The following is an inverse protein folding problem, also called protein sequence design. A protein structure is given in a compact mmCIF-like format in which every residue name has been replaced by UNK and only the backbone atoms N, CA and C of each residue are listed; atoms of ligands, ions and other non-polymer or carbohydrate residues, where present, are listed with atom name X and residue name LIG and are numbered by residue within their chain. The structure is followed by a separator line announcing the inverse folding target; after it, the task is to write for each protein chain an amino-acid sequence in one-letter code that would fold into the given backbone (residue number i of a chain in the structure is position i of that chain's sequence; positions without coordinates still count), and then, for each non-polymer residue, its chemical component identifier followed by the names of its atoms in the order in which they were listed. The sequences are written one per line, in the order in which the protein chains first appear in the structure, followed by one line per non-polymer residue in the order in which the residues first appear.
data_IF_598739827256
#
_entry.id   IF_598739827256
#
_cell.length_a   1.000
_cell.length_b   1.000
_cell.length_c   1.000
_cell.angle_alpha   90.00
_cell.angle_beta   90.00
_cell.angle_gamma   90.00
#
_symmetry.space_group_name_H-M   'P 1'
#
loop_
_entity.id
_entity.type
_entity.pdbx_description
1 polymer ?
#
# COMPACT_ATOMS: atom_id res chain seq x y z
N UNK A 1 19.27 -17.96 -12.60
CA UNK A 1 18.90 -18.87 -12.21
C UNK A 1 17.88 -18.26 -10.88
N UNK A 2 17.16 -17.76 -10.80
CA UNK A 2 16.26 -16.77 -9.35
C UNK A 2 14.85 -17.05 -9.26
N UNK A 3 14.42 -18.37 -8.56
CA UNK A 3 13.08 -18.92 -8.48
C UNK A 3 12.59 -17.53 -7.33
N UNK A 4 11.80 -16.66 -8.03
CA UNK A 4 10.74 -16.04 -7.07
C UNK A 4 9.75 -16.91 -6.63
N UNK A 5 9.69 -17.72 -5.63
CA UNK A 5 8.42 -18.54 -5.29
C UNK A 5 7.40 -17.79 -4.57
N UNK A 6 6.52 -16.71 -5.52
CA UNK A 6 5.41 -16.24 -5.25
C UNK A 6 4.43 -17.02 -5.20
N UNK A 7 3.70 -17.62 -4.63
CA UNK A 7 2.59 -18.26 -4.12
C UNK A 7 1.58 -18.02 -5.14
N UNK A 8 0.61 -18.17 -6.01
CA UNK A 8 -0.21 -17.54 -6.67
C UNK A 8 -1.43 -18.49 -5.71
N UNK A 9 -2.17 -17.15 -5.27
CA UNK A 9 -4.18 -17.87 -4.99
C UNK A 9 -4.84 -17.03 -5.56
N UNK A 10 -5.76 -17.56 -6.25
CA UNK A 10 -6.85 -16.62 -7.01
C UNK A 10 -7.57 -15.95 -5.70
N UNK A 11 -7.75 -14.54 -6.29
CA UNK A 11 -8.29 -13.46 -5.67
C UNK A 11 -9.32 -13.14 -6.23
N UNK A 12 -10.37 -12.28 -5.28
CA UNK A 12 -12.34 -11.90 -5.58
C UNK A 12 -11.85 -10.67 -6.50
N UNK A 13 -12.91 -10.12 -7.61
CA UNK A 13 -12.48 -8.86 -7.73
C UNK A 13 -12.64 -7.46 -6.72
N UNK A 14 -11.81 -6.74 -7.12
CA UNK A 14 -11.22 -5.64 -6.34
C UNK A 14 -10.10 -5.87 -4.95
N UNK A 15 -9.51 -7.00 -4.75
CA UNK A 15 -8.16 -7.30 -4.14
C UNK A 15 -7.09 -7.14 -5.12
N UNK A 16 -6.20 -6.32 -4.73
CA UNK A 16 -5.17 -6.02 -5.44
C UNK A 16 -3.79 -7.28 -5.77
N UNK A 17 -3.87 -7.51 -6.89
CA UNK A 17 -3.10 -8.79 -7.36
C UNK A 17 -1.58 -8.58 -7.26
N UNK A 18 -0.93 -7.47 -7.00
CA UNK A 18 0.65 -7.49 -6.57
C UNK A 18 0.43 -6.83 -4.85
N UNK A 19 0.90 -8.26 -4.38
CA UNK A 19 1.47 -7.89 -2.68
C UNK A 19 2.37 -8.00 -2.74
N UNK A 20 3.22 -7.92 -2.57
CA UNK A 20 4.87 -7.28 -1.89
C UNK A 20 5.04 -7.45 -0.63
N UNK A 21 5.78 -8.40 0.06
CA UNK A 21 5.96 -8.81 1.04
C UNK A 21 7.70 -8.51 1.28
N UNK A 22 8.19 -8.28 2.46
CA UNK A 22 9.61 -8.26 2.78
C UNK A 22 9.87 -7.88 4.34
N UNK A 23 11.07 -8.33 4.71
CA UNK A 23 11.74 -8.73 6.54
C UNK A 23 13.08 -7.40 5.75
N UNK A 24 12.33 -6.42 7.16
CA UNK A 24 13.41 -5.93 7.16
C UNK A 24 15.14 -6.27 7.86
N UNK A 25 16.15 -6.03 7.00
CA UNK A 25 17.36 -6.50 7.56
C UNK A 25 17.73 -5.53 8.16
N UNK A 26 18.96 -5.96 8.89
CA UNK A 26 19.84 -5.14 10.19
C UNK A 26 20.52 -4.01 9.46
N UNK A 27 20.75 -4.08 7.85
CA UNK A 27 21.40 -2.77 7.59
C UNK A 27 20.09 -1.72 7.23
N UNK A 28 19.06 -2.13 6.81
CA UNK A 28 17.24 -1.13 6.55
C UNK A 28 17.18 -0.99 7.54
N UNK A 29 17.61 -0.92 9.04
CA UNK A 29 17.44 -0.75 9.95
C UNK A 29 17.38 0.79 10.15
N UNK A 30 16.33 1.87 10.39
CA UNK A 30 16.75 3.05 10.66
C UNK A 30 16.68 4.28 9.87
N UNK A 31 15.97 3.39 8.75
CA UNK A 31 16.04 4.08 7.29
C UNK A 31 14.28 4.45 7.53
N UNK A 32 14.09 5.34 6.62
CA UNK A 32 12.85 5.82 6.35
C UNK A 32 11.76 4.72 5.58
N UNK A 33 10.37 4.79 6.07
CA UNK A 33 9.94 3.75 5.31
C UNK A 33 9.30 3.77 3.66
N UNK A 34 9.64 5.58 3.26
CA UNK A 34 9.75 6.30 2.02
C UNK A 34 11.23 5.54 1.38
N UNK A 35 12.03 5.49 2.01
CA UNK A 35 13.64 5.39 0.98
C UNK A 35 13.43 3.94 1.42
N UNK A 36 13.02 3.05 1.83
CA UNK A 36 13.18 1.58 2.09
C UNK A 36 12.04 1.35 0.75
N UNK A 37 11.12 1.71 0.55
CA UNK A 37 10.02 1.15 -0.42
C UNK A 37 10.60 1.71 -1.97
N UNK A 38 11.41 3.30 -1.96
CA UNK A 38 11.98 3.56 -3.18
C UNK A 38 12.84 2.64 -3.68
N UNK A 39 14.14 2.17 -2.95
CA UNK A 39 15.30 0.79 -3.08
C UNK A 39 14.58 -0.23 -3.40
N UNK A 40 13.50 -0.94 -2.51
CA UNK A 40 12.61 -2.02 -3.73
C UNK A 40 11.85 -1.96 -4.65
N UNK A 41 10.84 -1.19 -4.52
CA UNK A 41 10.07 -0.91 -5.46
C UNK A 41 10.58 -0.29 -6.77
N UNK A 42 11.56 0.79 -6.89
CA UNK A 42 12.04 1.53 -7.82
C UNK A 42 11.36 2.37 -8.42
N UNK A 43 10.12 2.84 -7.71
CA UNK A 43 9.40 3.62 -7.93
C UNK A 43 9.63 5.19 -7.97
N UNK A 44 9.83 6.19 -8.65
CA UNK A 44 9.76 7.60 -8.30
C UNK A 44 9.54 7.78 -6.41
N UNK A 45 9.94 8.86 -6.04
CA UNK A 45 10.09 9.11 -4.56
C UNK A 45 8.25 9.46 -4.53
N UNK A 46 7.87 10.22 -5.03
CA UNK A 46 6.42 11.10 -5.15
C UNK A 46 5.50 9.59 -5.17
N UNK A 47 5.67 8.82 -6.12
CA UNK A 47 5.05 7.37 -5.77
C UNK A 47 4.72 6.57 -4.97
N UNK A 48 6.08 6.64 -4.07
CA UNK A 48 5.85 6.16 -2.88
C UNK A 48 5.39 6.82 -1.62
N UNK A 49 5.48 8.19 -1.52
CA UNK A 49 4.67 8.72 -0.63
C UNK A 49 2.91 8.60 -0.95
N UNK A 50 2.95 8.62 -2.37
CA UNK A 50 1.75 8.03 -2.54
C UNK A 50 0.84 6.98 -2.20
N UNK A 51 1.65 5.72 -2.38
CA UNK A 51 1.52 4.72 -1.71
C UNK A 51 0.75 4.85 -0.51
N UNK A 52 2.31 5.51 0.44
CA UNK A 52 1.84 5.61 1.49
C UNK A 52 0.80 5.77 2.31
N UNK A 53 0.39 7.08 1.76
CA UNK A 53 -0.71 7.63 2.26
C UNK A 53 -2.05 7.51 1.56
N UNK A 54 -2.18 6.69 0.53
CA UNK A 54 -3.32 6.15 0.05
C UNK A 54 -3.43 5.02 0.71
N UNK A 55 -2.41 4.38 1.95
CA UNK A 55 -2.53 3.38 2.97
C UNK A 55 -1.97 1.83 2.24
N UNK A 56 -1.54 1.63 0.93
CA UNK A 56 -1.50 0.60 0.83
C UNK A 56 0.00 -0.17 1.30
N UNK A 57 0.37 0.62 2.28
CA UNK A 57 1.44 -0.28 3.10
C UNK A 57 0.99 -0.56 4.34
N UNK A 58 1.87 -1.74 5.01
CA UNK A 58 1.53 -2.30 6.48
C UNK A 58 2.55 -3.09 7.00
N UNK A 59 3.16 -2.30 8.28
CA UNK A 59 3.97 -3.16 8.99
C UNK A 59 3.39 -3.60 10.22
N UNK A 60 4.10 -5.49 10.47
CA UNK A 60 3.47 -5.62 11.04
C UNK A 60 2.07 -5.59 11.22
N UNK A 61 1.34 -5.90 9.95
CA UNK A 61 -0.37 -6.07 9.47
C UNK A 61 -1.00 -4.42 9.94
N UNK A 62 -0.06 -4.08 10.07
CA UNK A 62 -0.78 -2.71 10.93
C UNK A 62 -0.65 -1.58 9.53
N UNK A 63 -1.66 -1.03 9.22
CA UNK A 63 -1.38 0.00 8.09
C UNK A 63 -0.43 1.41 8.60
N UNK A 64 0.31 1.64 8.14
CA UNK A 64 1.20 3.18 8.46
C UNK A 64 1.19 4.43 7.13
N UNK A 65 0.51 5.02 7.61
CA UNK A 65 0.54 6.15 6.44
C UNK A 65 2.03 7.04 6.80
N UNK A 66 2.90 7.16 7.73
CA UNK A 66 3.93 7.74 7.93
C UNK A 66 5.24 7.29 6.99
N UNK A 67 5.67 8.40 6.08
CA UNK A 67 6.72 8.22 5.19
C UNK A 67 7.76 8.28 5.95
N UNK A 68 8.03 9.20 7.02
CA UNK A 68 9.09 8.86 7.90
C UNK A 68 9.22 8.23 8.98
N UNK A 69 8.09 7.12 8.83
CA UNK A 69 8.36 6.04 10.03
C UNK A 69 9.59 5.21 10.10
N UNK A 70 10.64 5.09 10.96
CA UNK A 70 11.62 4.90 11.55
C UNK A 70 11.34 3.06 11.01
N UNK A 71 12.25 2.22 10.58
CA UNK A 71 11.74 0.84 10.05
C UNK A 71 12.67 0.32 11.27
N UNK A 72 12.72 -0.66 12.22
CA UNK A 72 13.64 -1.87 13.09
C UNK A 72 13.46 -2.97 12.19
N UNK A 73 14.91 -3.73 12.78
CA UNK A 73 15.10 -4.79 12.68
C UNK A 73 13.79 -5.78 12.50
N UNK A 74 14.03 -6.93 11.51
CA UNK A 74 12.77 -7.91 11.50
C UNK A 74 11.44 -7.87 11.36
N UNK A 75 11.68 -6.05 11.01
CA UNK A 75 9.76 -6.10 10.85
C UNK A 75 9.34 -6.62 9.16
N UNK A 76 8.02 -7.00 9.44
CA UNK A 76 7.40 -7.42 8.33
C UNK A 76 6.65 -6.37 7.79
N UNK A 77 7.35 -5.75 6.21
CA UNK A 77 6.45 -4.80 5.61
C UNK A 77 5.57 -5.42 4.55
N UNK A 78 4.72 -5.09 4.29
CA UNK A 78 3.45 -5.69 3.43
C UNK A 78 2.99 -4.35 2.34
N UNK A 79 3.24 -4.42 1.55
CA UNK A 79 2.35 -3.67 0.26
C UNK A 79 1.49 -4.14 -1.08
N UNK A 80 0.12 -3.71 -0.47
CA UNK A 80 -0.44 -3.62 -1.73
C UNK A 80 -0.72 -2.99 -2.80
N UNK A 81 -0.39 -2.98 -4.12
CA UNK A 81 -0.17 -2.19 -5.11
C UNK A 81 -1.81 -2.13 -5.47
N UNK A 82 -2.53 -1.19 -5.43
CA UNK A 82 -3.66 -0.76 -5.99
C UNK A 82 -4.00 -0.88 -7.41
N UNK A 83 -4.41 -1.63 -8.16
CA UNK A 83 -4.51 -1.86 -9.58
C UNK A 83 -4.58 -0.69 -10.58
N UNK A 84 -5.34 0.59 -10.24
CA UNK A 84 -5.70 1.91 -10.76
C UNK A 84 -4.16 2.79 -10.29
N UNK A 85 -3.40 2.73 -9.51
CA UNK A 85 -2.11 3.24 -9.23
C UNK A 85 -3.31 3.70 -7.56
N UNK A 86 -2.19 4.99 -7.20
CA UNK A 86 -2.87 5.69 -5.80
C UNK A 86 -4.08 6.54 -6.55
N UNK A 87 -4.47 7.08 -7.43
CA UNK A 87 -5.96 7.61 -7.77
C UNK A 87 -6.64 7.01 -7.33
N UNK A 88 -7.60 7.87 -6.43
CA UNK A 88 -8.91 7.60 -5.29
C UNK A 88 -10.14 8.17 -6.94
N UNK A 89 -10.80 7.04 -7.40
CA UNK A 89 -11.94 7.56 -8.13
C UNK A 89 -12.51 7.39 -7.46
N UNK A 90 -13.67 8.07 -6.92
CA UNK A 90 -14.91 8.27 -5.60
C UNK A 90 -15.74 9.02 -6.76
N UNK A 91 -16.67 7.37 -7.65
CA UNK A 91 -17.83 7.67 -8.27
C UNK A 91 -19.27 8.10 -7.29
N UNK A 92 -19.79 9.02 -7.51
CA UNK A 92 -21.24 8.60 -6.65
C UNK A 92 -21.89 8.62 -6.96
N UNK A 93 -22.36 6.91 -7.39
CA UNK A 93 -23.38 6.35 -8.22
C UNK A 93 -24.47 6.74 -6.98
N UNK A 94 -25.77 7.75 -8.01
CA UNK A 94 -26.80 8.41 -7.02
C UNK A 94 -28.14 7.40 -6.81
N UNK A 95 -27.49 6.25 -7.82
CA UNK A 95 -28.62 5.12 -7.37
C UNK A 95 -29.11 4.42 -6.22
N UNK A 96 -27.73 4.24 -5.72
CA UNK A 96 -27.18 3.91 -4.54
C UNK A 96 -27.49 4.87 -3.43
N UNK A 97 -27.81 6.15 -3.49
CA UNK A 97 -28.11 6.56 -2.12
C UNK A 97 -29.69 6.72 -1.99
N UNK A 98 -29.60 6.22 -0.46
CA UNK A 98 -30.54 5.65 0.01
C UNK A 98 -31.91 7.11 0.63
N UNK A 99 -30.87 8.13 0.71
CA UNK A 99 -31.13 9.38 1.77
C UNK A 99 -30.43 10.85 1.42
N UNK A 100 -31.05 11.61 0.77
CA UNK A 100 -30.44 12.64 0.56
C UNK A 100 -30.70 13.91 0.98
N UNK A 101 -30.23 14.64 2.28
CA UNK A 101 -30.74 16.48 2.12
C UNK A 101 -29.58 17.33 1.83
N UNK A 102 -30.25 18.62 1.92
CA UNK A 102 -28.98 19.72 1.88
C UNK A 102 -27.48 19.48 2.06
N UNK A 103 -27.14 18.68 3.24
CA UNK A 103 -25.86 18.55 4.29
C UNK A 103 -25.51 17.24 3.86
N UNK A 104 -26.28 15.98 3.25
CA UNK A 104 -25.75 15.04 3.25
C UNK A 104 -25.77 14.02 2.60
N UNK A 105 -25.51 12.99 1.97
CA UNK A 105 -25.77 11.70 0.29
C UNK A 105 -25.31 10.84 1.76
N UNK A 106 -26.13 9.86 1.90
CA UNK A 106 -26.39 9.01 2.45
C UNK A 106 -26.95 7.30 2.04
#
# INVERSE_FOLDING_TARGET
MMTSNGHFRPVRPGESRLTFCWEVQAFEARESLADFLYKKLKLPMNQVVDLIDFGSVQIEGRQCRDPRCPLAVDQQITVHLPWSGVHRSYEINVQRILYRDRYLLA
#
